data_IF_030782100110
#
_entry.id   IF_030782100110
#
_cell.length_a   1.000
_cell.length_b   1.000
_cell.length_c   1.000
_cell.angle_alpha   90.00
_cell.angle_beta   90.00
_cell.angle_gamma   90.00
#
_symmetry.space_group_name_H-M   'P 1'
#
loop_
_entity.id
_entity.type
_entity.pdbx_description
1 polymer ?
#
# COMPACT_ATOMS: atom_id res chain seq x y z
N UNK A 1 -3.51 -22.79 -42.87
CA UNK A 1 -2.29 -22.67 -42.30
C UNK A 1 -1.18 -23.40 -41.39
N UNK A 2 0.00 -23.30 -41.19
CA UNK A 2 1.00 -24.61 -41.08
C UNK A 2 1.69 -23.78 -39.94
N UNK A 3 1.61 -24.08 -38.62
CA UNK A 3 1.82 -24.23 -37.37
C UNK A 3 3.47 -24.06 -37.59
N UNK A 4 4.16 -23.31 -36.78
CA UNK A 4 5.16 -23.38 -36.59
C UNK A 4 5.89 -24.21 -35.31
N UNK A 5 7.01 -24.55 -35.64
CA UNK A 5 7.58 -25.44 -34.22
C UNK A 5 9.23 -25.57 -34.37
N UNK A 6 9.92 -25.29 -32.69
CA UNK A 6 11.36 -25.69 -32.97
C UNK A 6 12.19 -25.27 -33.44
N UNK A 7 11.96 -23.67 -33.88
CA UNK A 7 12.52 -22.85 -35.07
C UNK A 7 12.75 -21.55 -34.68
N UNK A 8 14.15 -21.10 -35.26
CA UNK A 8 14.46 -19.69 -34.99
C UNK A 8 14.34 -18.65 -36.11
N UNK A 9 13.06 -18.08 -35.84
CA UNK A 9 12.41 -17.42 -36.79
C UNK A 9 12.52 -15.70 -36.68
N UNK A 10 12.94 -15.16 -37.71
CA UNK A 10 12.44 -13.86 -38.01
C UNK A 10 11.34 -13.60 -38.77
N UNK A 11 10.02 -13.46 -38.45
CA UNK A 11 8.89 -13.12 -39.24
C UNK A 11 9.08 -11.77 -39.71
N UNK A 12 8.21 -10.60 -40.38
CA UNK A 12 8.11 -9.61 -41.28
C UNK A 12 6.40 -9.55 -41.50
N UNK A 13 5.82 -9.18 -41.19
CA UNK A 13 4.70 -9.51 -42.13
C UNK A 13 3.47 -10.26 -42.70
N UNK A 14 3.37 -11.50 -41.44
CA UNK A 14 2.57 -12.60 -41.86
C UNK A 14 0.94 -12.06 -41.06
N UNK A 15 0.32 -13.21 -41.42
CA UNK A 15 -1.25 -13.34 -40.83
C UNK A 15 -0.74 -14.27 -39.32
N UNK A 16 -2.05 -14.97 -38.74
CA UNK A 16 -2.54 -15.86 -38.05
C UNK A 16 -1.49 -16.77 -38.06
N UNK A 17 -0.71 -17.23 -37.62
CA UNK A 17 0.49 -18.30 -37.52
C UNK A 17 0.63 -18.85 -35.93
N UNK A 18 -0.10 -20.34 -35.58
CA UNK A 18 0.55 -20.71 -34.27
C UNK A 18 1.85 -20.73 -33.99
N UNK A 19 2.63 -20.51 -32.92
CA UNK A 19 3.99 -20.64 -32.78
C UNK A 19 4.45 -21.26 -31.53
N UNK A 20 4.86 -22.66 -31.77
CA UNK A 20 5.39 -23.51 -30.80
C UNK A 20 6.84 -23.35 -30.39
N UNK A 21 7.11 -23.61 -29.39
CA UNK A 21 8.90 -23.75 -28.83
C UNK A 21 9.82 -23.09 -29.52
N UNK A 22 9.77 -21.99 -29.66
CA UNK A 22 10.33 -21.47 -30.41
C UNK A 22 11.34 -20.29 -29.87
N UNK A 23 12.38 -19.39 -30.87
CA UNK A 23 13.06 -18.31 -30.25
C UNK A 23 12.18 -17.25 -31.60
N UNK A 24 12.11 -16.50 -31.25
CA UNK A 24 11.12 -15.89 -32.71
C UNK A 24 11.07 -14.26 -31.71
N UNK A 25 11.87 -13.69 -33.36
CA UNK A 25 11.44 -11.83 -33.64
C UNK A 25 10.32 -11.91 -34.51
N UNK A 26 9.19 -10.84 -34.29
CA UNK A 26 8.43 -10.34 -34.94
C UNK A 26 8.40 -8.96 -35.46
N UNK A 27 8.17 -8.83 -36.53
CA UNK A 27 7.62 -6.84 -36.37
C UNK A 27 6.59 -6.84 -37.44
N UNK A 28 5.26 -6.11 -36.87
CA UNK A 28 4.02 -5.56 -37.42
C UNK A 28 3.20 -6.78 -37.74
N UNK A 29 2.52 -7.08 -36.73
CA UNK A 29 0.97 -8.58 -36.69
C UNK A 29 -0.26 -8.15 -36.36
N UNK A 30 -1.17 -8.67 -36.25
CA UNK A 30 -2.51 -8.40 -35.83
C UNK A 30 -2.78 -9.72 -34.98
N UNK A 31 -2.45 -10.69 -35.68
CA UNK A 31 -2.78 -12.20 -34.27
C UNK A 31 -1.93 -13.55 -34.31
N UNK A 32 -1.20 -13.70 -33.23
CA UNK A 32 -0.73 -15.34 -33.49
C UNK A 32 -0.52 -15.71 -31.99
N UNK A 33 -1.47 -17.38 -31.74
CA UNK A 33 -1.19 -17.54 -30.41
C UNK A 33 0.21 -17.77 -30.44
N UNK A 34 0.92 -18.10 -29.41
CA UNK A 34 2.18 -18.04 -29.19
C UNK A 34 2.73 -19.23 -27.30
N UNK A 35 3.41 -20.19 -27.56
CA UNK A 35 3.18 -21.42 -26.70
C UNK A 35 4.97 -21.94 -26.27
N UNK A 36 5.22 -21.53 -25.10
CA UNK A 36 6.67 -22.31 -24.59
C UNK A 36 7.55 -21.68 -25.86
N UNK A 37 7.35 -20.38 -25.50
CA UNK A 37 8.66 -19.81 -26.58
C UNK A 37 9.27 -18.46 -25.89
N UNK A 38 10.53 -17.79 -26.61
CA UNK A 38 10.97 -16.68 -25.95
C UNK A 38 10.77 -16.25 -27.21
N UNK A 39 10.42 -14.74 -26.92
CA UNK A 39 9.78 -14.17 -27.69
C UNK A 39 9.91 -12.42 -27.51
N UNK A 40 10.65 -11.83 -28.63
CA UNK A 40 10.62 -10.40 -29.02
C UNK A 40 9.73 -10.15 -30.08
N UNK A 41 8.88 -9.03 -29.61
CA UNK A 41 7.76 -8.33 -30.28
C UNK A 41 8.15 -7.23 -30.60
N UNK A 42 7.30 -6.00 -31.62
CA UNK A 42 7.36 -4.58 -32.49
C UNK A 42 6.21 -4.39 -32.50
N UNK A 43 5.12 -3.22 -32.26
CA UNK A 43 3.80 -3.68 -32.53
C UNK A 43 2.81 -4.21 -33.64
N UNK A 44 1.71 -4.35 -32.47
CA UNK A 44 0.82 -5.63 -32.56
C UNK A 44 -0.41 -5.06 -31.90
N UNK A 45 -1.23 -5.78 -32.66
CA UNK A 45 -3.12 -5.33 -31.65
C UNK A 45 -3.60 -6.64 -30.98
N UNK A 46 -3.04 -8.24 -31.59
CA UNK A 46 -3.46 -9.14 -29.90
C UNK A 46 -2.98 -10.05 -30.47
N UNK A 47 -2.36 -10.89 -29.52
CA UNK A 47 -1.41 -12.04 -29.27
C UNK A 47 -1.69 -13.13 -27.94
N UNK A 48 -2.32 -13.93 -27.92
CA UNK A 48 -2.36 -14.94 -26.61
C UNK A 48 -1.10 -15.42 -26.57
N UNK A 49 -0.28 -15.20 -25.08
CA UNK A 49 0.58 -15.89 -24.74
C UNK A 49 0.42 -16.64 -23.26
N UNK A 50 1.25 -17.85 -23.63
CA UNK A 50 1.33 -18.74 -22.97
C UNK A 50 2.66 -19.17 -22.74
N UNK A 51 3.02 -19.34 -21.57
CA UNK A 51 3.96 -20.23 -20.53
C UNK A 51 5.51 -19.49 -21.28
N UNK A 52 5.86 -18.40 -21.90
CA UNK A 52 6.68 -18.21 -22.68
C UNK A 52 7.91 -16.75 -21.95
N UNK A 53 8.68 -16.51 -22.67
CA UNK A 53 9.95 -15.29 -22.08
C UNK A 53 9.23 -14.11 -22.94
N UNK A 54 9.36 -13.27 -22.67
CA UNK A 54 8.03 -12.32 -23.54
C UNK A 54 9.19 -10.61 -23.06
N UNK A 55 9.70 -10.04 -24.47
CA UNK A 55 9.99 -8.33 -24.59
C UNK A 55 8.73 -8.01 -25.45
N UNK A 56 8.13 -6.84 -25.20
CA UNK A 56 7.36 -6.23 -25.71
C UNK A 56 7.58 -4.81 -25.98
N UNK A 57 7.24 -4.33 -27.04
CA UNK A 57 6.85 -3.10 -26.93
C UNK A 57 5.93 -1.93 -28.41
N UNK A 58 5.06 -1.14 -27.48
CA UNK A 58 3.75 -0.19 -28.15
C UNK A 58 3.12 -1.95 -28.72
N UNK A 59 1.74 -1.65 -27.84
CA UNK A 59 0.56 -2.93 -27.99
C UNK A 59 -0.77 -2.59 -27.21
N UNK A 60 -1.58 -3.18 -27.68
CA UNK A 60 -3.07 -2.34 -27.41
C UNK A 60 -3.57 -3.45 -26.60
N UNK A 61 -4.04 -5.01 -27.15
CA UNK A 61 -4.27 -6.19 -26.55
C UNK A 61 -3.65 -7.59 -26.66
N UNK A 62 -3.22 -8.20 -24.77
CA UNK A 62 -2.44 -9.46 -24.99
C UNK A 62 -2.95 -10.42 -23.53
N UNK A 63 -3.72 -11.12 -23.83
CA UNK A 63 -3.97 -11.88 -22.63
C UNK A 63 -2.61 -13.09 -22.80
N UNK A 64 -2.05 -12.72 -21.49
CA UNK A 64 -0.85 -13.29 -21.01
C UNK A 64 -0.91 -14.01 -19.55
N UNK A 65 -0.56 -15.43 -19.72
CA UNK A 65 -0.28 -16.87 -18.67
C UNK A 65 0.69 -16.91 -18.39
N UNK A 66 1.18 -17.45 -17.29
CA UNK A 66 2.49 -18.13 -16.93
C UNK A 66 3.76 -17.33 -17.47
N UNK A 67 4.24 -16.32 -17.39
CA UNK A 67 4.94 -15.72 -18.63
C UNK A 67 5.66 -14.94 -17.40
N UNK A 68 7.12 -14.75 -17.99
CA UNK A 68 8.11 -13.46 -17.37
C UNK A 68 8.14 -12.70 -18.89
N UNK A 69 7.77 -11.44 -17.99
CA UNK A 69 7.64 -10.16 -19.23
C UNK A 69 8.13 -9.25 -19.06
N UNK A 70 8.69 -8.81 -20.12
CA UNK A 70 9.32 -6.63 -20.00
C UNK A 70 8.15 -6.02 -21.30
N UNK A 71 7.48 -5.39 -20.88
CA UNK A 71 6.80 -4.49 -21.47
C UNK A 71 7.07 -3.17 -21.49
N UNK A 72 6.97 -2.33 -22.50
CA UNK A 72 7.49 -0.82 -23.04
C UNK A 72 5.46 -0.18 -23.71
N UNK A 73 5.26 0.70 -22.89
CA UNK A 73 3.88 1.34 -23.35
C UNK A 73 2.76 0.69 -24.33
N UNK A 74 1.63 0.51 -23.92
CA UNK A 74 0.62 -0.20 -23.79
C UNK A 74 -0.63 0.54 -22.68
N UNK A 75 -1.56 0.01 -23.91
CA UNK A 75 -3.74 0.68 -23.26
C UNK A 75 -3.78 -0.69 -22.08
N UNK A 76 -3.98 -1.90 -22.62
CA UNK A 76 -4.98 -2.89 -21.74
C UNK A 76 -4.35 -4.24 -21.85
N UNK A 77 -3.71 -5.09 -21.25
CA UNK A 77 -3.62 -6.43 -20.68
C UNK A 77 -4.15 -6.93 -19.53
N UNK A 78 -4.62 -8.50 -19.48
CA UNK A 78 -4.89 -9.00 -18.49
C UNK A 78 -3.70 -9.85 -18.01
N UNK A 79 -3.38 -10.06 -17.20
CA UNK A 79 -2.02 -10.83 -16.79
C UNK A 79 -2.19 -11.61 -15.72
N UNK A 80 -1.95 -12.85 -15.76
CA UNK A 80 -2.39 -13.94 -14.76
C UNK A 80 -0.65 -14.63 -14.41
N UNK A 81 -0.64 -15.19 -12.95
CA UNK A 81 0.57 -16.03 -12.87
C UNK A 81 1.80 -16.15 -13.35
N UNK A 82 2.33 -14.54 -13.29
CA UNK A 82 3.40 -14.19 -14.34
C UNK A 82 4.37 -13.02 -12.86
N UNK A 83 5.90 -13.25 -13.87
CA UNK A 83 7.08 -12.33 -13.45
C UNK A 83 6.83 -11.30 -14.44
N UNK A 84 6.46 -9.82 -13.67
CA UNK A 84 6.03 -8.42 -14.43
C UNK A 84 7.37 -7.77 -14.32
N UNK A 85 7.81 -7.11 -15.42
CA UNK A 85 8.46 -5.64 -15.32
C UNK A 85 7.79 -4.48 -16.58
N UNK A 86 6.82 -3.66 -15.64
CA UNK A 86 6.28 -2.81 -16.75
C UNK A 86 6.92 -1.01 -16.35
N UNK A 87 6.91 -0.72 -18.10
CA UNK A 87 6.98 0.94 -18.25
C UNK A 87 6.24 1.32 -18.60
N UNK A 88 4.94 2.41 -18.41
CA UNK A 88 4.40 3.58 -19.02
C UNK A 88 2.78 2.70 -19.15
N UNK A 89 1.70 2.69 -18.74
CA UNK A 89 0.27 2.28 -19.12
C UNK A 89 -0.59 2.79 -18.67
N UNK A 90 -2.02 2.62 -18.91
CA UNK A 90 -3.05 2.72 -18.60
C UNK A 90 -4.08 1.86 -18.39
N UNK A 91 -3.97 0.69 -18.24
CA UNK A 91 -5.59 -0.40 -17.59
C UNK A 91 -4.43 -1.69 -17.91
N UNK A 92 -4.11 -2.49 -16.66
CA UNK A 92 -3.78 -3.81 -16.42
C UNK A 92 -4.68 -4.50 -15.15
N UNK A 93 -5.46 -5.70 -15.84
CA UNK A 93 -6.07 -6.15 -14.54
C UNK A 93 -4.68 -7.26 -14.26
N UNK A 94 -4.13 -7.49 -12.93
CA UNK A 94 -2.94 -8.49 -12.59
C UNK A 94 -3.75 -9.41 -11.18
N UNK A 95 -3.29 -10.31 -11.54
CA UNK A 95 -3.72 -11.10 -10.68
C UNK A 95 -2.56 -12.40 -10.17
N UNK A 96 -2.11 -13.46 -9.48
CA UNK A 96 -1.30 -13.83 -8.78
C UNK A 96 -0.05 -13.60 -9.77
N UNK A 97 0.56 -12.24 -9.12
CA UNK A 97 1.90 -12.00 -9.86
C UNK A 97 2.80 -11.40 -9.17
N UNK A 98 3.86 -11.31 -9.42
CA UNK A 98 5.32 -10.70 -9.04
C UNK A 98 5.33 -9.80 -9.72
N UNK A 99 5.31 -8.31 -9.62
CA UNK A 99 5.46 -7.05 -10.26
C UNK A 99 6.19 -5.77 -9.90
N UNK A 100 6.82 -5.16 -10.94
CA UNK A 100 7.52 -4.15 -11.11
C UNK A 100 6.85 -3.35 -11.66
N UNK A 101 6.35 -2.45 -11.54
CA UNK A 101 5.74 -1.22 -12.28
C UNK A 101 6.60 0.57 -11.82
N UNK A 102 6.79 1.38 -13.50
CA UNK A 102 7.40 2.29 -13.47
C UNK A 102 6.06 3.22 -13.96
N UNK A 103 5.65 4.40 -13.59
CA UNK A 103 4.25 5.13 -14.22
C UNK A 103 2.83 4.86 -14.78
N UNK A 104 1.99 4.97 -14.20
CA UNK A 104 0.92 4.65 -14.45
C UNK A 104 -0.60 4.87 -13.91
N UNK A 105 -1.48 5.27 -14.81
CA UNK A 105 -3.32 5.56 -14.07
C UNK A 105 -3.62 3.87 -13.78
N UNK A 106 -3.89 3.53 -12.95
CA UNK A 106 -5.09 2.40 -12.94
C UNK A 106 -4.78 1.08 -12.94
N UNK A 107 -4.88 0.41 -12.26
CA UNK A 107 -4.39 -1.14 -12.02
C UNK A 107 -5.26 -1.88 -10.73
N UNK A 108 -6.26 -2.88 -11.12
CA UNK A 108 -6.24 -3.72 -10.08
C UNK A 108 -5.24 -4.27 -9.78
N UNK A 109 -5.10 -4.84 -8.49
CA UNK A 109 -4.26 -5.68 -8.21
C UNK A 109 -4.57 -6.84 -7.29
N UNK A 110 -4.46 -8.23 -7.55
CA UNK A 110 -5.16 -9.35 -6.51
C UNK A 110 -4.00 -10.34 -6.26
N UNK A 111 -3.84 -10.50 -5.13
CA UNK A 111 -3.18 -11.45 -4.74
C UNK A 111 -1.52 -11.64 -5.46
N UNK A 112 -1.11 -10.46 -4.79
CA UNK A 112 0.69 -9.91 -5.82
C UNK A 112 1.81 -10.01 -4.60
N UNK A 113 3.05 -9.77 -5.10
CA UNK A 113 3.57 -9.31 -4.22
C UNK A 113 4.35 -7.93 -5.52
N UNK A 114 4.03 -6.77 -5.07
CA UNK A 114 4.11 -5.66 -6.02
C UNK A 114 5.18 -4.68 -5.41
N UNK A 115 5.99 -3.80 -6.46
CA UNK A 115 6.85 -2.74 -6.20
C UNK A 115 6.60 -2.12 -7.02
N UNK A 116 6.02 -0.33 -6.69
CA UNK A 116 5.40 0.12 -7.56
C UNK A 116 6.24 1.36 -7.11
N UNK A 117 6.47 2.32 -7.91
CA UNK A 117 6.83 3.80 -8.02
C UNK A 117 6.05 5.15 -8.88
N UNK A 118 5.49 5.69 -8.54
CA UNK A 118 4.70 6.89 -9.28
C UNK A 118 3.35 6.71 -9.34
N UNK A 119 2.11 6.82 -9.67
CA UNK A 119 1.18 6.69 -9.52
C UNK A 119 -0.14 7.26 -9.18
N UNK A 120 -1.38 7.98 -9.78
CA UNK A 120 -2.57 8.10 -9.53
C UNK A 120 -3.84 7.39 -8.60
N UNK A 121 -4.13 5.93 -9.29
CA UNK A 121 -5.04 5.34 -8.82
C UNK A 121 -5.15 3.84 -9.23
N UNK A 122 -4.63 3.24 -7.84
CA UNK A 122 -4.85 1.67 -7.23
C UNK A 122 -5.37 0.91 -6.53
N UNK A 123 -6.88 -0.22 -7.15
CA UNK A 123 -7.10 -0.68 -5.84
C UNK A 123 -6.40 -2.23 -5.96
N UNK A 124 -6.00 -2.62 -4.24
CA UNK A 124 -5.01 -3.43 -4.06
C UNK A 124 -5.79 -4.53 -3.02
N UNK A 125 -5.44 -5.66 -3.67
CA UNK A 125 -6.27 -6.60 -2.42
C UNK A 125 -5.08 -7.95 -1.75
N UNK A 126 -5.41 -8.34 -0.81
CA UNK A 126 -4.59 -9.67 -0.79
C UNK A 126 -2.87 -9.50 -1.03
N UNK A 127 -2.47 -8.72 -0.84
CA UNK A 127 -0.56 -8.50 -1.15
C UNK A 127 0.32 -7.75 -0.51
N UNK A 128 1.58 -8.17 -0.89
CA UNK A 128 2.10 -8.16 -0.53
C UNK A 128 3.48 -6.79 -1.15
N UNK A 129 3.09 -5.36 -0.77
CA UNK A 129 3.21 -3.89 -1.43
C UNK A 129 4.31 -3.39 -0.56
N UNK A 130 5.18 -2.91 -1.63
CA UNK A 130 5.94 -1.15 -1.61
C UNK A 130 5.94 -0.53 -2.39
N UNK A 131 5.54 1.05 -2.38
CA UNK A 131 4.83 2.21 -2.51
C UNK A 131 5.65 2.99 -2.48
N UNK A 132 6.57 4.05 -3.67
CA UNK A 132 6.74 5.48 -3.39
C UNK A 132 6.58 6.00 -4.21
N UNK A 133 5.65 7.29 -3.42
CA UNK A 133 5.05 8.65 -4.32
C UNK A 133 3.98 8.18 -4.79
N UNK A 134 2.43 8.86 -4.25
CA UNK A 134 1.54 8.34 -4.79
C UNK A 134 0.06 9.12 -4.23
N UNK A 135 -1.04 9.65 -4.98
CA UNK A 135 -2.14 9.97 -4.76
C UNK A 135 -3.18 9.89 -4.02
N UNK A 136 -3.96 8.25 -4.58
CA UNK A 136 -4.64 7.58 -4.15
C UNK A 136 -4.97 6.20 -4.35
N UNK A 137 -4.74 5.16 -3.18
CA UNK A 137 -4.85 4.09 -3.08
C UNK A 137 -5.84 3.52 -2.49
N UNK A 138 -6.73 2.61 -2.38
CA UNK A 138 -7.33 1.51 -1.52
C UNK A 138 -6.68 0.84 -1.36
N UNK A 139 -6.56 0.53 -0.29
CA UNK A 139 -5.72 -1.31 0.39
C UNK A 139 -6.42 -1.92 1.14
N UNK A 140 -6.83 -3.30 0.71
CA UNK A 140 -7.43 -4.38 2.04
C UNK A 140 -6.50 -5.51 2.03
N UNK A 141 -6.79 -5.49 3.17
CA UNK A 141 -5.81 -7.42 3.27
C UNK A 141 -4.43 -8.01 3.03
N UNK A 142 -3.64 -6.51 3.41
CA UNK A 142 -2.37 -6.32 3.11
C UNK A 142 -1.39 -6.22 3.92
N UNK A 143 -0.02 -6.52 3.85
CA UNK A 143 1.12 -6.16 4.10
C UNK A 143 1.65 -5.17 3.49
N UNK A 144 1.81 -3.82 3.96
CA UNK A 144 2.40 -2.89 2.92
C UNK A 144 3.51 -1.73 4.06
N UNK A 145 4.42 -1.29 2.73
CA UNK A 145 4.91 -0.14 3.35
C UNK A 145 5.08 0.92 2.46
N UNK A 146 4.49 1.90 2.56
CA UNK A 146 4.11 3.62 1.87
C UNK A 146 5.43 4.42 2.26
N UNK A 147 5.68 5.31 1.13
CA UNK A 147 6.38 6.48 1.37
C UNK A 147 5.88 7.65 0.30
N UNK A 148 6.06 8.81 1.21
CA UNK A 148 5.19 10.16 0.79
C UNK A 148 4.04 9.81 -0.01
N UNK A 149 3.32 10.24 0.85
CA UNK A 149 1.50 10.17 -0.11
C UNK A 149 0.36 10.96 0.63
N UNK A 150 -0.35 11.06 -0.13
CA UNK A 150 -1.52 12.18 0.04
C UNK A 150 -2.60 11.41 0.56
N UNK A 151 -3.50 10.56 0.17
CA UNK A 151 -4.35 9.63 0.29
C UNK A 151 -4.60 8.20 0.39
N UNK A 152 -5.19 7.63 1.56
CA UNK A 152 -5.02 6.02 1.23
C UNK A 152 -5.85 5.53 2.64
N UNK A 153 -7.34 4.82 1.91
CA UNK A 153 -8.09 4.20 2.56
C UNK A 153 -7.51 3.14 3.00
N UNK A 154 -7.30 2.82 4.18
CA UNK A 154 -6.36 1.20 4.50
C UNK A 154 -7.54 0.71 5.28
N UNK A 155 -7.63 -0.79 5.21
CA UNK A 155 -8.26 -1.79 5.71
C UNK A 155 -7.78 -3.13 5.92
N UNK A 156 -8.18 -3.86 7.27
CA UNK A 156 -7.76 -4.90 7.76
C UNK A 156 -5.96 -5.28 7.19
N UNK A 157 -5.31 -4.35 7.55
CA UNK A 157 -4.07 -4.06 6.83
C UNK A 157 -2.58 -4.16 7.80
N UNK A 158 -1.67 -5.20 7.69
CA UNK A 158 -0.37 -4.45 8.44
C UNK A 158 0.72 -3.36 7.03
N UNK A 159 0.57 -2.33 8.27
CA UNK A 159 1.02 -0.86 7.66
C UNK A 159 2.56 -0.50 8.38
N UNK A 160 3.87 -0.05 7.40
CA UNK A 160 4.67 0.93 7.55
C UNK A 160 3.98 1.98 6.93
N UNK A 161 3.82 3.30 7.25
CA UNK A 161 3.56 4.78 6.66
C UNK A 161 5.28 5.37 6.76
N UNK A 162 5.66 6.26 6.19
CA UNK A 162 6.40 7.93 6.02
C UNK A 162 6.13 8.66 5.54
N UNK A 163 5.87 9.80 6.04
CA UNK A 163 5.51 10.91 5.49
C UNK A 163 4.16 10.98 5.27
N UNK A 164 3.05 11.81 5.28
CA UNK A 164 1.99 11.81 4.61
C UNK A 164 1.25 12.91 5.01
N UNK A 165 -0.03 12.92 4.20
CA UNK A 165 -1.05 13.73 4.45
C UNK A 165 -2.74 13.28 4.04
N UNK A 166 -3.16 12.34 5.16
CA UNK A 166 -4.75 12.17 5.32
C UNK A 166 -5.13 10.70 5.34
N UNK A 167 -5.14 9.86 6.20
CA UNK A 167 -5.27 8.55 6.07
C UNK A 167 -6.45 7.96 6.92
N UNK A 168 -7.65 7.37 5.99
CA UNK A 168 -8.51 6.60 7.30
C UNK A 168 -7.61 5.31 7.03
N UNK A 169 -7.86 5.05 8.59
CA UNK A 169 -7.37 3.43 9.02
C UNK A 169 -8.21 2.38 9.73
N UNK A 170 -8.92 1.38 9.83
CA UNK A 170 -9.26 0.76 10.16
C UNK A 170 -8.97 -0.88 10.01
N UNK A 171 -9.28 -1.27 11.06
CA UNK A 171 -8.72 -2.77 11.66
C UNK A 171 -7.49 -3.50 11.41
N UNK A 172 -6.32 -2.14 11.42
CA UNK A 172 -4.85 -2.40 11.22
C UNK A 172 -3.78 -2.58 12.04
N UNK A 173 -2.84 -3.00 11.72
CA UNK A 173 -1.52 -3.08 12.67
C UNK A 173 -0.42 -2.35 12.27
N UNK A 174 -0.05 -0.99 12.90
CA UNK A 174 0.01 0.54 12.15
C UNK A 174 1.31 0.58 12.89
N UNK A 175 2.64 1.09 11.73
CA UNK A 175 3.43 1.72 12.77
C UNK A 175 3.45 2.83 11.61
N UNK A 176 3.69 4.69 12.03
CA UNK A 176 3.49 5.58 11.29
C UNK A 176 4.54 6.76 12.11
N UNK A 177 5.34 7.17 10.95
CA UNK A 177 6.50 8.21 11.18
C UNK A 177 6.08 9.56 10.63
N UNK A 178 5.73 10.77 11.19
CA UNK A 178 6.02 11.66 10.29
C UNK A 178 4.65 12.14 9.28
N UNK A 179 3.76 12.47 10.39
CA UNK A 179 2.36 13.21 9.96
C UNK A 179 1.47 14.35 10.32
N UNK A 180 0.58 15.08 9.48
CA UNK A 180 -0.36 15.47 9.72
C UNK A 180 -1.65 15.63 10.21
N UNK A 181 -2.36 14.65 9.00
CA UNK A 181 -3.83 14.09 9.65
C UNK A 181 -4.37 12.79 10.10
N UNK A 182 -5.00 12.09 10.59
CA UNK A 182 -5.40 10.40 10.39
C UNK A 182 -6.29 10.32 11.29
N UNK A 183 -7.59 9.48 11.02
CA UNK A 183 -8.49 9.19 11.62
C UNK A 183 -8.51 7.49 11.86
N UNK A 184 -8.29 6.90 12.70
CA UNK A 184 -7.78 5.55 13.27
C UNK A 184 -9.08 4.77 14.12
N UNK A 185 -9.72 3.78 13.75
CA UNK A 185 -10.63 2.85 14.33
C UNK A 185 -9.77 1.46 14.88
N UNK A 186 -10.26 1.09 15.49
CA UNK A 186 -9.66 -0.30 15.63
C UNK A 186 -9.07 -0.84 15.63
N UNK A 187 -7.41 -0.30 15.96
CA UNK A 187 -6.11 -0.59 15.68
C UNK A 187 -5.01 -0.88 16.85
N UNK A 188 -3.82 -1.76 16.40
CA UNK A 188 -2.97 -1.46 17.39
C UNK A 188 -1.83 -0.71 16.41
N UNK A 189 -1.46 0.40 17.37
CA UNK A 189 -1.04 1.57 16.98
C UNK A 189 0.79 1.47 17.52
N UNK A 190 2.11 2.30 16.47
CA UNK A 190 3.12 3.02 17.41
C UNK A 190 2.97 4.32 16.20
N UNK A 191 2.84 5.42 16.82
CA UNK A 191 3.04 6.73 16.42
C UNK A 191 4.24 7.24 17.49
N UNK A 192 5.39 8.48 15.74
CA UNK A 192 6.61 9.13 16.55
C UNK A 192 6.10 10.34 15.58
N UNK A 193 5.62 10.96 16.41
CA UNK A 193 6.00 12.90 15.16
C UNK A 193 4.91 13.27 14.77
N UNK A 194 4.36 13.85 15.31
CA UNK A 194 3.02 14.10 14.48
C UNK A 194 1.88 15.30 14.92
N UNK A 195 1.08 15.64 14.12
CA UNK A 195 -0.05 17.10 14.35
C UNK A 195 -1.67 15.96 14.35
N UNK A 196 -2.33 15.86 15.14
CA UNK A 196 -3.83 16.11 14.79
C UNK A 196 -4.71 14.63 14.59
N UNK A 197 -4.92 13.50 15.27
CA UNK A 197 -5.89 12.67 15.04
C UNK A 197 -6.52 12.28 16.13
N UNK A 198 -8.13 11.55 15.30
CA UNK A 198 -9.12 11.35 16.09
C UNK A 198 -8.39 9.55 16.15
N UNK A 199 -8.82 9.54 17.53
CA UNK A 199 -8.01 7.95 17.67
C UNK A 199 -9.23 6.67 18.61
N UNK A 200 -9.66 5.91 18.19
CA UNK A 200 -10.96 5.10 18.68
C UNK A 200 -10.26 3.44 18.75
N UNK A 201 -10.69 3.13 20.17
CA UNK A 201 -10.64 2.13 20.54
C UNK A 201 -9.49 1.25 20.06
N UNK A 202 -8.54 1.68 20.15
CA UNK A 202 -7.08 1.15 20.04
C UNK A 202 -5.96 1.01 21.01
N UNK A 203 -5.28 0.16 20.54
CA UNK A 203 -3.81 0.09 21.41
C UNK A 203 -2.78 0.94 20.85
N UNK A 204 -2.16 1.99 21.44
CA UNK A 204 -1.60 3.03 21.24
C UNK A 204 -0.11 2.94 22.30
N UNK A 205 0.49 3.44 20.98
CA UNK A 205 1.70 3.91 21.88
C UNK A 205 2.60 5.16 20.82
N UNK A 206 2.67 6.19 21.64
CA UNK A 206 2.94 7.76 21.03
C UNK A 206 4.72 8.19 21.67
N UNK A 207 4.98 9.11 20.45
CA UNK A 207 6.33 9.77 21.06
C UNK A 207 5.77 10.70 20.55
N UNK A 208 6.49 12.20 21.11
CA UNK A 208 6.18 13.60 20.81
C UNK A 208 5.05 14.12 20.03
N UNK A 209 3.87 14.35 20.30
CA UNK A 209 3.31 14.81 19.71
C UNK A 209 2.00 16.42 20.01
N UNK A 210 1.30 17.06 19.35
CA UNK A 210 0.13 18.05 19.42
C UNK A 210 -0.84 17.60 19.22
N UNK A 211 -2.00 17.78 20.35
CA UNK A 211 -3.13 18.01 19.98
C UNK A 211 -4.04 16.20 19.44
N UNK A 212 -4.56 15.48 20.56
CA UNK A 212 -5.22 14.40 19.91
C UNK A 212 -6.78 13.88 20.50
N UNK A 213 -8.21 13.80 20.44
CA UNK A 213 -8.75 13.32 21.18
C UNK A 213 -8.59 11.84 21.10
N UNK A 214 -8.65 10.95 22.07
CA UNK A 214 -8.29 9.77 22.19
C UNK A 214 -9.42 8.56 23.00
N UNK A 215 -10.77 7.80 22.39
CA UNK A 215 -11.30 7.29 23.38
C UNK A 215 -11.35 5.65 22.95
N UNK A 216 -11.94 5.48 24.05
CA UNK A 216 -11.98 3.77 24.74
C UNK A 216 -10.36 2.79 24.48
N UNK A 217 -9.52 3.42 24.35
CA UNK A 217 -8.15 3.06 24.11
C UNK A 217 -7.37 2.18 25.34
N UNK A 218 -6.23 1.65 24.93
CA UNK A 218 -5.10 1.67 26.08
C UNK A 218 -3.90 1.83 25.47
N UNK A 219 -3.46 2.93 26.31
CA UNK A 219 -2.62 4.31 25.51
C UNK A 219 -0.89 3.85 26.37
N UNK A 220 0.08 4.43 25.94
CA UNK A 220 0.85 4.93 26.56
C UNK A 220 1.72 6.03 25.85
N UNK A 221 1.90 7.02 26.08
CA UNK A 221 2.41 8.56 25.99
C UNK A 221 3.74 8.90 26.56
N UNK A 222 4.52 9.57 25.30
CA UNK A 222 5.55 9.80 25.96
C UNK A 222 5.67 11.61 25.14
N UNK A 223 6.02 12.86 26.32
CA UNK A 223 6.42 14.15 25.95
C UNK A 223 5.28 14.73 25.28
N UNK A 224 4.64 15.06 25.33
CA UNK A 224 3.23 15.80 24.68
C UNK A 224 2.78 17.33 25.38
N UNK A 225 1.90 17.90 24.49
CA UNK A 225 0.78 18.53 24.49
C UNK A 225 -0.79 18.76 24.43
N UNK A 226 -1.45 18.68 25.05
CA UNK A 226 -2.74 18.98 25.25
C UNK A 226 -3.88 17.84 24.35
N UNK A 227 -4.22 17.20 25.35
CA UNK A 227 -5.16 15.94 24.64
C UNK A 227 -6.20 15.45 25.75
N UNK A 228 -7.99 15.59 24.94
CA UNK A 228 -8.67 15.40 25.87
C UNK A 228 -8.89 13.87 25.45
N UNK A 229 -8.41 13.23 26.53
CA UNK A 229 -8.63 11.62 26.67
C UNK A 229 -10.30 10.83 27.06
N UNK A 230 -10.82 10.05 27.00
CA UNK A 230 -11.99 9.81 27.41
C UNK A 230 -11.80 8.44 27.48
N UNK A 231 -12.48 7.20 28.45
CA UNK A 231 -12.88 5.86 28.52
C UNK A 231 -11.62 4.97 28.56
N UNK A 232 -10.06 5.64 28.88
CA UNK A 232 -9.41 4.90 28.57
C UNK A 232 -8.50 4.61 29.62
N UNK A 233 -7.17 3.84 29.18
CA UNK A 233 -6.13 3.21 30.23
C UNK A 233 -4.98 3.75 29.60
N UNK A 234 -4.74 4.41 30.38
CA UNK A 234 -3.28 5.44 30.23
C UNK A 234 -2.31 5.22 31.45
N UNK A 235 -1.13 5.45 30.42
CA UNK A 235 0.15 5.42 31.41
C UNK A 235 1.08 6.27 30.39
N UNK A 236 1.20 7.83 31.11
CA UNK A 236 1.48 9.11 30.95
C UNK A 236 3.21 9.32 31.32
N UNK A 237 4.15 9.41 30.66
CA UNK A 237 5.54 10.44 31.03
C UNK A 237 5.76 11.77 30.59
N UNK A 238 6.08 12.81 31.26
CA UNK A 238 6.44 14.18 30.96
C UNK A 238 5.35 14.79 30.47
N UNK A 239 4.62 15.65 30.81
CA UNK A 239 3.67 16.36 30.22
C UNK A 239 3.07 18.04 30.65
N UNK A 240 2.69 18.35 29.74
CA UNK A 240 1.70 19.85 29.82
C UNK A 240 0.28 19.36 29.60
N UNK A 241 -0.92 19.91 30.55
CA UNK A 241 -2.18 20.45 30.42
C UNK A 241 -3.14 18.94 29.63
N UNK A 242 -3.79 17.86 30.52
CA UNK A 242 -4.88 17.05 29.62
C UNK A 242 -6.24 17.20 30.49
N UNK A 243 -6.77 17.46 29.77
CA UNK A 243 -8.44 16.95 30.23
C UNK A 243 -8.70 15.71 30.40
N UNK A 244 -8.85 15.04 31.58
CA UNK A 244 -9.10 13.48 31.56
C UNK A 244 -10.14 13.16 31.94
N UNK A 245 -11.18 12.21 31.08
CA UNK A 245 -12.28 11.46 31.95
C UNK A 245 -13.01 10.27 31.79
N UNK A 246 -13.11 9.59 32.30
CA UNK A 246 -13.84 8.25 33.09
C UNK A 246 -12.56 7.41 32.90
N UNK A 247 -11.26 7.96 33.25
CA UNK A 247 -9.73 6.36 32.93
C UNK A 247 -9.46 6.16 34.09
N UNK A 248 -8.22 5.23 33.71
CA UNK A 248 -7.44 4.67 34.82
C UNK A 248 -6.00 5.33 34.45
N UNK A 249 -5.42 5.67 35.22
CA UNK A 249 -3.98 6.35 34.71
C UNK A 249 -3.31 5.71 35.80
N UNK A 250 -2.05 5.63 35.07
CA UNK A 250 -0.76 5.71 35.69
C UNK A 250 0.27 7.25 35.20
N UNK A 251 0.45 7.94 36.31
CA UNK A 251 1.75 9.34 35.84
C UNK A 251 2.58 9.10 36.62
N UNK A 252 3.72 9.46 35.61
CA UNK A 252 5.22 10.20 35.98
C UNK A 252 5.55 11.26 35.27
N UNK A 253 6.13 12.34 36.24
CA UNK A 253 6.50 13.18 35.92
C UNK A 253 5.60 14.25 35.36
N UNK A 254 4.62 15.42 36.32
CA UNK A 254 4.37 16.71 35.51
C UNK A 254 4.08 17.87 36.45
N UNK A 255 3.44 18.98 35.69
CA UNK A 255 3.04 20.06 35.78
C UNK A 255 1.88 20.26 36.18
N UNK A 256 1.01 19.95 35.26
CA UNK A 256 -0.45 20.48 35.47
C UNK A 256 -1.93 19.26 34.86
N UNK A 257 -2.60 18.96 35.12
CA UNK A 257 -3.53 17.91 34.73
C UNK A 257 -4.91 18.82 35.51
N UNK A 258 -5.91 18.38 34.78
CA UNK A 258 -7.40 18.13 35.10
C UNK A 258 -8.08 16.88 34.61
N UNK A 259 -8.66 16.10 35.81
CA UNK A 259 -9.27 14.88 36.18
C UNK A 259 -10.40 15.16 36.50
N UNK A 260 -10.84 14.11 35.66
CA UNK A 260 -12.61 14.42 35.88
C UNK A 260 -12.93 12.82 36.20
N UNK A 261 -13.94 12.26 37.02
CA UNK A 261 -14.56 10.82 37.33
C UNK A 261 -13.33 9.42 36.87
N UNK A 262 -11.89 9.77 37.43
CA UNK A 262 -11.62 9.02 36.52
C UNK A 262 -10.32 8.25 38.05
N UNK A 263 -9.83 7.05 37.96
CA UNK A 263 -9.02 6.68 38.97
C UNK A 263 -7.58 7.09 38.55
N UNK A 264 -6.73 7.16 39.70
CA UNK A 264 -5.41 7.77 39.01
C UNK A 264 -4.74 7.05 40.53
N UNK A 265 -3.59 6.22 40.06
CA UNK A 265 -2.57 5.82 40.67
C UNK A 265 -0.96 6.77 40.21
N UNK A 266 -0.64 6.93 41.82
CA UNK A 266 1.19 8.16 41.30
C UNK A 266 1.90 7.36 42.00
N UNK A 267 3.43 7.61 41.44
CA UNK A 267 4.76 7.38 41.59
C UNK A 267 5.22 8.84 41.46
N UNK A 268 5.55 9.09 42.74
CA UNK A 268 6.77 10.71 43.22
C UNK A 268 5.91 11.67 42.74
N UNK A 269 6.02 12.63 44.10
CA UNK A 269 4.76 13.90 44.71
C UNK A 269 5.12 15.23 44.68
N UNK A 270 4.24 16.07 43.84
CA UNK A 270 4.53 17.14 44.34
C UNK A 270 2.95 17.78 43.71
N UNK A 271 1.83 17.84 44.40
CA UNK A 271 0.75 18.36 44.02
C UNK A 271 0.26 20.12 44.58
N UNK A 272 0.01 20.73 44.05
CA UNK A 272 -0.99 21.97 44.38
C UNK A 272 -2.09 22.08 43.83
N UNK A 273 -3.30 21.30 44.56
CA UNK A 273 -4.35 21.52 44.37
C UNK A 273 -5.01 22.73 44.59
N UNK A 274 -5.70 23.17 43.54
CA UNK A 274 -6.52 23.93 43.74
C UNK A 274 -8.26 23.65 43.14
N UNK A 275 -8.88 23.93 44.51
CA UNK A 275 -10.77 23.50 44.34
C UNK A 275 -10.99 24.33 42.91
#
# INVERSE_FOLDING_TARGET
>A
MVPIFDSIILLQHYDMVPIFDSIILLQHYDMVPIFDSIILLQHYDMVPIFDSIILLQHYDMVPILHSIILLQHYDIVPIFDSIILLQHYDMVPILHSIILLQHYDMVPILHSIILLQHYDIVPIFDSIILLQHYDIVPIFDSITLLQHYDMVPIFDSIILLQHYDMVPILHSIILLQHYDMVSILHSIILLQHYDMVPILHSIILLQHYDIVPIFDSIILLQHYDIVPIFDSIILLQHYDIVPIFDSIILLQHYDMISIFDSLFLLQHYDMVANT
#
